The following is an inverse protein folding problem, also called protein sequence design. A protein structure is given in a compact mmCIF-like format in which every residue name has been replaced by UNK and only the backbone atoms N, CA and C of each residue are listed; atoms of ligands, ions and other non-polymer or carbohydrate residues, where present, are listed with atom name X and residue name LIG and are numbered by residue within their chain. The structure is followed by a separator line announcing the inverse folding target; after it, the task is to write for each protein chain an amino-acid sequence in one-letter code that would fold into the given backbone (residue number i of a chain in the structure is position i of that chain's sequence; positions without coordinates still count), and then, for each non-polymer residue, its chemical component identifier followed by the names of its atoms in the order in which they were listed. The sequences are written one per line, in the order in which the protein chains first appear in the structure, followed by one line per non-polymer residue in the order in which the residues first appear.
data_IF_906958261584
#
_entry.id   IF_906958261584
#
_cell.length_a   1.000
_cell.length_b   1.000
_cell.length_c   1.000
_cell.angle_alpha   90.00
_cell.angle_beta   90.00
_cell.angle_gamma   90.00
#
_symmetry.space_group_name_H-M   'P 1'
#
loop_
_entity.id
_entity.type
_entity.pdbx_description
1 polymer ?
#
# COMPACT_ATOMS: atom_id res chain seq x y z
N UNK A 1 15.86 3.96 10.53
CA UNK A 1 14.36 3.74 10.77
C UNK A 1 14.00 4.66 10.15
N UNK A 2 12.73 4.44 9.11
CA UNK A 2 11.86 5.13 8.97
C UNK A 2 11.23 5.73 9.88
N UNK A 3 10.89 7.35 9.61
CA UNK A 3 10.22 8.13 11.06
C UNK A 3 8.97 8.22 10.90
N UNK A 4 7.93 7.33 11.22
CA UNK A 4 6.50 7.48 10.97
C UNK A 4 5.66 8.17 11.84
N UNK A 5 6.33 9.06 12.70
CA UNK A 5 5.89 10.05 13.76
C UNK A 5 6.54 11.87 13.17
N UNK A 6 6.78 11.73 12.33
CA UNK A 6 7.14 13.34 11.95
C UNK A 6 6.27 13.73 11.07
N UNK A 7 6.07 15.27 11.26
CA UNK A 7 5.45 15.94 10.40
C UNK A 7 5.64 15.69 9.21
N UNK A 8 6.53 15.64 8.29
CA UNK A 8 6.48 15.17 6.80
C UNK A 8 5.61 14.01 6.48
N UNK A 9 5.70 13.19 7.24
CA UNK A 9 5.49 11.71 7.10
C UNK A 9 3.36 11.73 7.09
N UNK A 10 3.58 12.42 8.46
CA UNK A 10 1.86 12.80 8.68
C UNK A 10 1.16 13.27 7.58
N UNK A 11 1.79 14.72 6.56
CA UNK A 11 1.13 14.79 5.60
C UNK A 11 1.25 14.32 4.32
N UNK A 12 2.09 13.47 4.29
CA UNK A 12 2.32 12.22 3.22
C UNK A 12 1.27 11.22 3.38
N UNK A 13 1.29 10.78 4.36
CA UNK A 13 -0.29 10.01 4.87
C UNK A 13 -1.13 10.27 4.15
N UNK A 14 -1.86 11.71 4.93
CA UNK A 14 -2.86 12.47 4.39
C UNK A 14 -3.34 12.27 2.98
N UNK A 15 -2.42 12.94 2.16
CA UNK A 15 -1.82 12.68 0.81
C UNK A 15 -2.52 11.54 -0.18
N UNK A 16 -1.71 10.40 0.40
CA UNK A 16 -2.17 9.32 -0.31
C UNK A 16 -3.78 8.84 0.55
N UNK A 17 -3.97 9.31 1.73
CA UNK A 17 -5.18 8.46 2.06
C UNK A 17 -6.56 9.12 1.00
N UNK A 18 -5.91 10.36 0.63
CA UNK A 18 -6.87 11.51 -0.43
C UNK A 18 -7.17 10.63 -1.68
N UNK A 19 -5.98 10.49 -2.31
CA UNK A 19 -5.80 9.74 -3.87
C UNK A 19 -6.52 8.56 -3.84
N UNK A 20 -6.18 7.68 -2.64
CA UNK A 20 -7.58 6.36 -2.46
C UNK A 20 -8.69 6.82 -2.04
N UNK A 21 -9.23 7.78 -1.77
CA UNK A 21 -10.20 8.12 -1.50
C UNK A 21 -10.56 7.33 -0.20
N UNK A 22 -9.57 7.41 0.81
CA UNK A 22 -9.82 6.57 1.94
C UNK A 22 -10.70 5.17 2.43
N UNK A 23 -9.78 4.93 0.56
CA UNK A 23 -10.81 3.42 1.02
C UNK A 23 -9.61 2.60 0.72
N UNK A 24 -9.67 0.93 1.72
CA UNK A 24 -8.73 0.09 2.01
C UNK A 24 -8.54 -0.76 0.21
N UNK A 25 -6.98 -0.35 -0.14
CA UNK A 25 -6.95 -0.43 -1.79
C UNK A 25 -7.14 -2.52 -1.77
N UNK A 26 -6.55 -2.68 -0.53
CA UNK A 26 -6.58 -4.37 -0.47
C UNK A 26 -8.29 -4.93 -0.65
N UNK A 27 -9.23 -4.72 0.18
CA UNK A 27 -10.35 -4.72 0.16
C UNK A 27 -10.76 -4.59 -1.27
N UNK A 28 -10.78 -3.48 -2.00
CA UNK A 28 -10.79 -3.06 -2.93
C UNK A 28 -10.82 -4.21 -4.22
N UNK A 29 -9.42 -4.46 -3.81
CA UNK A 29 -9.09 -5.62 -5.08
C UNK A 29 -9.78 -6.91 -5.13
N UNK A 30 -10.47 -7.11 -3.81
CA UNK A 30 -11.48 -7.95 -3.45
C UNK A 30 -12.51 -7.91 -3.71
N UNK A 31 -12.71 -6.88 -4.19
CA UNK A 31 -14.58 -6.55 -4.26
C UNK A 31 -15.02 -6.11 -2.87
N UNK A 32 -14.06 -5.78 -2.06
CA UNK A 32 -14.75 -4.77 -0.89
C UNK A 32 -14.90 -3.53 -0.49
N UNK A 33 -14.92 -3.28 0.66
CA UNK A 33 -15.33 -2.16 0.72
C UNK A 33 -15.17 -1.97 2.21
N UNK A 34 -13.96 -1.61 2.80
CA UNK A 34 -13.23 -0.89 4.11
C UNK A 34 -12.86 0.35 3.99
N UNK A 35 -12.58 1.18 5.14
CA UNK A 35 -12.25 2.60 5.08
C UNK A 35 -10.70 2.32 5.68
N UNK A 36 -9.81 3.23 4.49
CA UNK A 36 -8.56 3.33 5.16
C UNK A 36 -8.15 4.14 6.10
N UNK A 37 -7.33 3.69 7.12
CA UNK A 37 -6.73 4.52 7.89
C UNK A 37 -5.11 4.66 8.15
N UNK A 38 -4.57 3.58 7.14
CA UNK A 38 -3.52 3.61 7.27
C UNK A 38 -2.78 3.62 6.05
N UNK A 39 -1.43 3.49 6.03
CA UNK A 39 -0.48 3.78 4.87
C UNK A 39 0.65 2.90 4.63
N UNK A 40 0.67 1.98 3.89
CA UNK A 40 1.71 0.95 3.72
C UNK A 40 2.84 1.56 2.72
N UNK A 41 3.88 0.63 3.22
CA UNK A 41 4.69 0.80 1.81
C UNK A 41 4.95 -0.52 1.07
N UNK A 42 4.78 -0.38 0.25
CA UNK A 42 4.68 -1.67 -1.12
C UNK A 42 5.98 -2.50 -0.91
N UNK A 43 7.35 -1.31 -1.16
CA UNK A 43 8.76 -1.53 -0.92
C UNK A 43 8.83 -0.89 0.30
N UNK A 44 9.38 -2.28 1.40
CA UNK A 44 9.26 -1.76 2.57
C UNK A 44 10.78 -0.58 3.20
N UNK A 45 10.46 0.45 3.61
CA UNK A 45 10.93 1.50 3.96
C UNK A 45 12.11 1.64 3.83
N UNK A 46 13.00 0.43 5.12
CA UNK A 46 14.14 0.35 5.86
C UNK A 46 14.94 -0.18 4.64
N UNK A 47 14.25 -1.30 3.76
CA UNK A 47 15.38 -2.25 2.63
C UNK A 47 15.61 -1.03 1.13
N UNK A 48 14.25 -0.26 1.01
CA UNK A 48 14.40 0.24 -0.28
C UNK A 48 14.11 2.56 0.29
N UNK A 49 14.94 2.59 1.18
CA UNK A 49 14.74 4.07 1.41
C UNK A 49 14.68 5.08 0.17
N UNK A 50 15.09 4.38 -1.18
CA UNK A 50 15.11 5.41 -2.25
C UNK A 50 13.26 5.33 -2.13
N UNK A 51 12.77 4.47 -2.14
CA UNK A 51 11.26 4.44 -2.24
C UNK A 51 10.56 5.17 -1.43
N UNK A 52 10.82 5.58 -0.33
CA UNK A 52 9.91 5.97 0.98
C UNK A 52 8.72 7.22 0.80
N UNK A 53 9.12 7.47 0.31
CA UNK A 53 8.36 9.02 -0.25
C UNK A 53 7.72 9.11 -1.52
N UNK A 54 8.20 7.84 -2.42
CA UNK A 54 7.40 7.84 -3.44
C UNK A 54 5.72 7.14 -3.38
N UNK A 55 5.07 8.39 -4.21
CA UNK A 55 3.56 7.76 -4.24
C UNK A 55 3.39 6.77 -4.86
N UNK A 56 4.03 5.99 -5.02
CA UNK A 56 3.74 4.72 -6.21
C UNK A 56 3.75 3.87 -5.58
N UNK A 57 4.87 4.11 -4.16
CA UNK A 57 4.94 2.68 -3.13
C UNK A 57 4.39 3.17 -1.93
N UNK A 58 2.76 4.03 -1.75
CA UNK A 58 2.21 3.98 -0.92
C UNK A 58 1.15 3.57 -1.30
N UNK A 59 0.15 3.07 -0.21
CA UNK A 59 -1.12 2.21 -0.60
C UNK A 59 -1.95 2.39 0.65
N UNK A 60 -3.10 2.44 0.46
CA UNK A 60 -3.88 3.22 1.52
C UNK A 60 -4.96 1.73 2.24
N UNK A 61 -4.45 1.50 3.25
CA UNK A 61 -5.34 0.12 3.56
C UNK A 61 -6.18 0.61 5.08
N UNK A 62 -7.18 -0.56 5.63
CA UNK A 62 -7.25 -0.49 6.70
C UNK A 62 -6.49 -1.63 7.67
N UNK A 63 -6.55 -1.51 8.81
CA UNK A 63 -5.49 -2.23 9.60
C UNK A 63 -6.08 -3.90 9.23
N UNK A 64 -6.86 -4.04 9.07
CA UNK A 64 -7.43 -6.05 8.90
C UNK A 64 -6.07 -5.79 6.98
N UNK A 65 -6.35 -4.89 6.66
CA UNK A 65 -6.34 -4.75 5.39
C UNK A 65 -4.45 -5.05 4.93
N UNK A 66 -4.08 -3.83 6.42
CA UNK A 66 -2.67 -3.76 6.57
C UNK A 66 -1.66 -5.55 6.96
N UNK A 67 -2.44 -5.47 8.05
CA UNK A 67 -2.14 -7.12 8.07
C UNK A 67 -2.08 -8.46 7.24
N UNK A 68 -2.91 -8.22 6.46
CA UNK A 68 -2.91 -9.12 5.52
C UNK A 68 -1.37 -9.11 4.72
N UNK A 69 -1.09 -8.01 4.23
CA UNK A 69 0.43 -7.44 3.69
C UNK A 69 1.54 -7.66 4.66
N UNK A 70 1.69 -7.76 5.88
CA UNK A 70 3.01 -7.34 6.42
C UNK A 70 2.27 -8.28 8.27
N UNK A 71 3.11 -8.67 8.32
CA UNK A 71 3.10 -9.40 9.90
C UNK A 71 3.63 -8.44 10.56
N UNK A 72 2.99 -8.82 11.74
CA UNK A 72 2.52 -7.68 12.82
C UNK A 72 3.52 -7.72 13.79
N UNK A 73 4.33 -8.73 14.19
CA UNK A 73 5.13 -9.07 15.15
C UNK A 73 6.21 -8.70 14.74
N UNK A 74 6.91 -9.65 12.66
CA UNK A 74 7.94 -9.31 12.70
C UNK A 74 8.57 -8.33 11.34
N UNK A 75 7.04 -7.56 10.79
CA UNK A 75 7.27 -7.06 9.83
C UNK A 75 7.74 -7.15 8.87
N UNK A 76 7.69 -8.45 8.37
CA UNK A 76 8.16 -9.16 7.03
C UNK A 76 6.84 -8.95 6.34
N UNK A 77 6.73 -9.20 4.95
CA UNK A 77 6.34 -9.23 4.21
C UNK A 77 5.22 -10.57 3.90
N UNK A 78 4.19 -10.76 4.11
CA UNK A 78 3.41 -12.07 3.80
C UNK A 78 3.64 -12.20 2.35
N UNK A 79 2.76 -13.23 1.88
CA UNK A 79 2.83 -13.73 0.51
C UNK A 79 2.28 -12.68 -0.08
N UNK A 80 0.77 -12.27 0.52
CA UNK A 80 0.07 -11.48 0.00
C UNK A 80 0.91 -9.92 -0.60
N UNK A 81 1.76 -9.82 0.75
CA UNK A 81 2.77 -8.52 0.66
C UNK A 81 3.40 -8.48 -0.39
N UNK A 82 4.35 -9.38 -0.40
CA UNK A 82 5.47 -9.55 -1.55
C UNK A 82 4.58 -10.04 -3.21
N UNK A 83 3.38 -10.13 -3.33
CA UNK A 83 2.82 -9.99 -4.43
C UNK A 83 2.84 -9.10 -4.97
N UNK A 84 2.24 -8.08 -3.97
CA UNK A 84 1.79 -7.00 -4.40
C UNK A 84 2.82 -5.73 -4.69
N UNK A 85 3.95 -6.59 -4.24
CA UNK A 85 4.86 -5.88 -4.23
C UNK A 85 5.96 -6.39 -5.82
N UNK A 86 5.83 -7.27 -6.40
CA UNK A 86 5.82 -7.72 -7.43
C UNK A 86 5.25 -7.30 -8.68
N UNK A 87 4.13 -7.03 -8.18
CA UNK A 87 3.24 -6.23 -9.35
C UNK A 87 3.22 -4.81 -9.26
N UNK A 88 4.18 -3.96 -8.07
CA UNK A 88 4.38 -2.85 -8.59
C UNK A 88 5.59 -2.54 -9.00
N UNK A 89 5.16 -1.83 -9.90
CA UNK A 89 6.75 -1.44 -10.93
C UNK A 89 7.39 -0.37 -10.60
N UNK A 90 8.51 -0.30 -10.09
CA UNK A 90 9.23 1.20 -9.37
C UNK A 90 9.03 2.12 -10.76
N UNK A 91 8.47 2.83 -10.05
CA UNK A 91 8.53 4.69 -10.93
C UNK A 91 7.18 4.76 -11.68
N UNK A 92 6.47 3.58 -11.81
CA UNK A 92 5.16 3.90 -12.32
C UNK A 92 3.74 3.83 -11.40
N UNK A 93 3.02 4.81 -11.70
CA UNK A 93 1.81 4.88 -10.61
C UNK A 93 0.84 4.15 -11.10
N UNK A 94 0.45 3.57 -9.99
CA UNK A 94 -0.56 2.09 -10.19
C UNK A 94 -1.77 2.41 -10.51
N UNK A 95 -1.79 4.03 -9.76
CA UNK A 95 -3.48 4.39 -9.54
C UNK A 95 -3.84 5.13 -10.95
N UNK A 96 -2.83 5.58 -11.68
CA UNK A 96 -2.94 5.62 -13.44
C UNK A 96 -3.47 4.78 -14.12
N UNK A 97 -2.71 3.51 -13.71
CA UNK A 97 -3.08 2.88 -14.37
C UNK A 97 -4.26 1.71 -13.85
N UNK A 98 -5.05 1.75 -13.43
CA UNK A 98 -5.98 1.34 -12.09
C UNK A 98 -6.32 0.06 -12.31
N UNK A 99 -6.81 -0.39 -14.20
CA UNK A 99 -7.29 -1.93 -14.36
C UNK A 99 -5.94 -2.57 -14.58
N UNK A 100 -4.90 -2.40 -14.29
CA UNK A 100 -3.49 -2.90 -14.47
C UNK A 100 -3.41 -3.80 -13.06
N UNK A 101 -3.77 -2.88 -12.13
CA UNK A 101 -3.69 -3.14 -10.21
C UNK A 101 -4.84 -4.10 -10.33
N UNK A 102 -5.98 -4.16 -10.71
CA UNK A 102 -6.99 -4.71 -10.40
C UNK A 102 -6.53 -6.68 -10.60
N UNK A 103 -6.86 -7.34 -9.81
CA UNK A 103 -6.70 -9.02 -9.65
C UNK A 103 -7.98 -9.09 -9.98
N UNK A 104 -8.34 -9.68 -11.23
CA UNK A 104 -9.28 -10.24 -11.88
C UNK A 104 -9.94 -11.37 -11.05
N UNK A 105 -11.32 -11.18 -10.81
CA UNK A 105 -11.71 -12.04 -9.56
C UNK A 105 -12.00 -13.12 -10.50
N UNK A 106 -11.58 -14.23 -10.03
CA UNK A 106 -11.49 -15.26 -10.99
C UNK A 106 -10.81 -15.23 -12.22
N UNK A 107 -10.45 -14.44 -12.64
CA UNK A 107 -10.12 -14.38 -13.36
C UNK A 107 -9.14 -14.79 -13.06
N UNK A 108 -9.86 -14.56 -12.82
CA UNK A 108 -9.87 -14.50 -12.63
C UNK A 108 -10.36 -14.86 -13.14
#
# INVERSE_FOLDING_TARGET
MFDYHGVKWKKKRLKILRLDGYKCQVAKMYGGNEEANTVHHIYPADEYSQYAWCDWNLISVSQKGHNKLENRQTGELTELGKMLQERTIPGVDWRKTRRAQQIPPGKV
#
